data_IF_683582700923
#
_entry.id   IF_683582700923
#
_cell.length_a   1.000
_cell.length_b   1.000
_cell.length_c   1.000
_cell.angle_alpha   90.00
_cell.angle_beta   90.00
_cell.angle_gamma   90.00
#
_symmetry.space_group_name_H-M   'P 1'
#
loop_
_entity.id
_entity.type
_entity.pdbx_description
1 polymer ?
#
# COMPACT_ATOMS: atom_id res chain seq x y z
N UNK A 1 -16.19 19.73 -21.79
CA UNK A 1 -15.90 18.49 -22.04
C UNK A 1 -17.26 17.41 -22.31
N UNK A 2 -17.40 16.07 -22.88
CA UNK A 2 -18.17 15.58 -22.99
C UNK A 2 -17.40 13.86 -22.17
N UNK A 3 -18.00 13.79 -21.11
CA UNK A 3 -17.23 13.10 -19.76
C UNK A 3 -17.97 11.48 -20.46
N UNK A 4 -16.63 10.44 -20.63
CA UNK A 4 -16.91 9.06 -21.21
C UNK A 4 -16.42 8.29 -20.23
N UNK A 5 -16.67 6.99 -19.79
CA UNK A 5 -15.95 5.89 -19.09
C UNK A 5 -14.77 5.89 -19.68
N UNK A 6 -13.38 5.78 -18.48
CA UNK A 6 -12.47 5.34 -18.45
C UNK A 6 -12.20 3.92 -18.76
N UNK A 7 -11.60 3.53 -20.07
CA UNK A 7 -11.11 2.04 -20.14
C UNK A 7 -10.07 1.55 -20.92
N UNK A 8 -9.29 2.55 -20.99
CA UNK A 8 -7.81 2.34 -21.48
C UNK A 8 -6.54 3.19 -20.98
N UNK A 9 -5.58 3.13 -20.66
CA UNK A 9 -4.60 3.85 -20.28
C UNK A 9 -4.83 5.28 -21.11
N UNK A 10 -4.60 5.56 -22.67
CA UNK A 10 -4.94 6.73 -23.47
C UNK A 10 -6.40 7.56 -22.64
N UNK A 11 -7.26 7.06 -22.43
CA UNK A 11 -8.70 7.70 -22.04
C UNK A 11 -7.95 8.27 -20.47
N UNK A 12 -7.13 7.27 -19.66
CA UNK A 12 -7.05 7.74 -18.52
C UNK A 12 -5.79 8.42 -18.33
N UNK A 13 -4.42 8.87 -19.11
CA UNK A 13 -3.94 10.00 -19.18
C UNK A 13 -4.87 11.54 -19.51
N UNK A 14 -5.57 11.23 -20.43
CA UNK A 14 -6.51 11.94 -21.18
C UNK A 14 -7.07 12.83 -19.44
N UNK A 15 -7.45 11.96 -18.57
CA UNK A 15 -8.15 12.41 -17.74
C UNK A 15 -7.70 12.86 -16.75
N UNK A 16 -6.21 12.56 -16.43
CA UNK A 16 -5.34 13.10 -15.52
C UNK A 16 -4.78 14.48 -16.48
N UNK A 17 -4.81 14.62 -17.37
CA UNK A 17 -4.32 15.79 -18.28
C UNK A 17 -5.14 16.74 -17.97
N UNK A 18 -6.52 16.72 -17.97
CA UNK A 18 -7.79 17.35 -17.62
C UNK A 18 -7.69 17.66 -16.60
N UNK A 19 -7.71 16.82 -15.40
CA UNK A 19 -7.67 16.94 -13.94
C UNK A 19 -6.74 18.11 -13.87
N UNK A 20 -5.30 17.79 -14.17
CA UNK A 20 -4.69 19.19 -13.92
C UNK A 20 -4.79 20.25 -14.46
N UNK A 21 -5.64 20.58 -14.90
CA UNK A 21 -6.25 22.11 -15.93
C UNK A 21 -7.23 22.87 -15.05
N UNK A 22 -8.05 21.53 -14.17
CA UNK A 22 -9.23 22.40 -13.30
C UNK A 22 -8.75 21.71 -12.32
N UNK A 23 -7.77 21.38 -11.39
CA UNK A 23 -7.52 21.22 -10.39
C UNK A 23 -8.03 21.84 -9.17
N UNK A 24 -7.42 23.65 -9.86
CA UNK A 24 -8.25 24.69 -8.96
C UNK A 24 -9.20 25.01 -8.86
N UNK A 25 -10.28 23.98 -9.48
CA UNK A 25 -11.82 24.64 -9.76
C UNK A 25 -12.62 24.58 -8.91
N UNK A 26 -13.62 25.69 -8.37
CA UNK A 26 -14.39 26.02 -6.98
C UNK A 26 -15.69 25.09 -6.78
N UNK A 27 -15.78 24.49 -5.76
CA UNK A 27 -17.11 23.51 -5.86
C UNK A 27 -18.31 24.43 -5.81
N UNK A 28 -19.05 23.91 -6.79
CA UNK A 28 -20.53 24.62 -7.16
C UNK A 28 -20.39 24.92 -8.53
N UNK A 29 -18.94 25.09 -8.99
CA UNK A 29 -18.80 25.51 -10.73
C UNK A 29 -18.68 24.20 -11.34
N UNK A 30 -19.15 24.25 -12.58
CA UNK A 30 -19.12 23.50 -13.99
C UNK A 30 -18.17 22.79 -13.81
N UNK A 31 -16.66 22.98 -13.74
CA UNK A 31 -15.54 22.87 -13.12
C UNK A 31 -15.62 22.01 -12.29
N UNK A 32 -15.97 22.36 -11.29
CA UNK A 32 -15.58 21.53 -9.67
C UNK A 32 -16.74 20.50 -10.19
N UNK A 33 -17.79 20.46 -10.40
CA UNK A 33 -18.51 18.68 -10.88
C UNK A 33 -17.88 18.61 -11.65
N UNK A 34 -17.09 18.99 -12.60
CA UNK A 34 -16.09 17.83 -13.69
C UNK A 34 -15.27 17.45 -13.02
N UNK A 35 -14.07 18.21 -12.10
CA UNK A 35 -13.37 17.77 -11.21
C UNK A 35 -14.07 16.21 -10.56
N UNK A 36 -14.57 16.68 -9.33
CA UNK A 36 -15.23 15.48 -8.95
C UNK A 36 -15.56 14.18 -9.68
N UNK A 37 -16.39 14.42 -10.91
CA UNK A 37 -16.71 13.18 -11.63
C UNK A 37 -15.42 12.78 -12.25
N UNK A 38 -14.37 13.63 -12.75
CA UNK A 38 -12.99 12.92 -12.99
C UNK A 38 -12.44 11.95 -12.31
N UNK A 39 -12.12 13.16 -11.01
CA UNK A 39 -11.60 12.09 -10.08
C UNK A 39 -12.20 10.97 -9.37
N UNK A 40 -13.72 10.46 -9.54
CA UNK A 40 -13.92 9.30 -9.42
C UNK A 40 -13.87 8.11 -10.41
N UNK A 41 -14.20 8.56 -11.72
CA UNK A 41 -13.48 8.00 -12.77
C UNK A 41 -12.35 7.52 -12.92
N UNK A 42 -11.00 8.40 -12.11
CA UNK A 42 -9.50 7.86 -12.17
C UNK A 42 -9.63 7.00 -11.41
N UNK A 43 -10.13 6.81 -10.47
CA UNK A 43 -10.20 6.34 -8.72
C UNK A 43 -10.49 5.07 -8.85
N UNK A 44 -11.95 5.13 -9.61
CA UNK A 44 -12.50 3.86 -10.22
C UNK A 44 -11.48 2.44 -11.56
N UNK A 45 -10.68 3.96 -12.03
CA UNK A 45 -9.47 3.09 -12.75
C UNK A 45 -8.71 2.61 -12.17
N UNK A 46 -7.77 3.51 -11.60
CA UNK A 46 -7.03 3.12 -10.72
C UNK A 46 -7.07 1.94 -9.54
N UNK A 47 -7.80 1.46 -9.21
CA UNK A 47 -8.79 0.39 -7.85
C UNK A 47 -8.76 -0.67 -8.98
N UNK A 48 -8.94 -0.95 -10.51
CA UNK A 48 -8.86 -2.16 -11.34
C UNK A 48 -7.60 -2.14 -11.45
N UNK A 49 -6.97 -1.29 -12.31
CA UNK A 49 -5.74 -1.70 -12.71
C UNK A 49 -3.99 -1.35 -12.34
N UNK A 50 -4.41 -0.58 -11.18
CA UNK A 50 -3.41 -0.07 -10.30
C UNK A 50 -3.85 -0.35 -8.17
N UNK A 51 -4.01 -1.32 -8.14
CA UNK A 51 -4.35 -1.75 -6.89
C UNK A 51 -3.11 -1.30 -6.09
N UNK A 52 -3.60 -0.35 -4.60
CA UNK A 52 -2.96 -0.36 -3.88
C UNK A 52 -2.75 -1.74 -2.89
N UNK A 53 -1.14 -3.06 -4.08
CA UNK A 53 -1.26 -3.62 -2.97
C UNK A 53 -0.62 -3.66 -1.10
N UNK A 54 -1.19 -4.62 -0.35
CA UNK A 54 -0.63 -4.14 1.03
C UNK A 54 1.08 -4.82 0.58
N UNK A 55 1.80 -4.15 1.05
CA UNK A 55 3.53 -4.47 1.00
C UNK A 55 3.71 -6.07 1.33
N UNK A 56 4.76 -6.08 0.98
CA UNK A 56 5.54 -8.08 1.37
C UNK A 56 5.65 -7.75 2.61
N UNK A 57 5.04 -8.67 3.84
CA UNK A 57 5.42 -8.91 4.77
C UNK A 57 6.79 -8.77 5.30
N UNK A 58 7.89 -9.22 4.68
CA UNK A 58 9.47 -9.18 4.81
C UNK A 58 9.85 -7.54 4.60
N UNK A 59 9.40 -6.57 3.83
CA UNK A 59 10.10 -5.60 3.92
C UNK A 59 9.13 -4.74 4.80
N UNK A 60 7.97 -5.04 4.90
CA UNK A 60 7.47 -4.11 6.28
C UNK A 60 8.23 -4.53 7.61
N UNK A 61 8.63 -5.23 8.05
CA UNK A 61 9.22 -5.82 8.70
C UNK A 61 10.73 -5.37 8.80
N UNK A 62 11.23 -5.52 7.36
CA UNK A 62 12.83 -4.36 7.05
C UNK A 62 12.73 -3.11 7.50
N UNK A 63 11.56 -2.21 6.76
CA UNK A 63 10.92 -0.98 7.16
C UNK A 63 11.18 -0.69 8.58
N UNK A 64 10.26 -1.67 9.18
CA UNK A 64 9.54 -1.16 10.65
C UNK A 64 10.89 -1.22 11.70
N UNK A 65 11.79 -2.13 11.21
CA UNK A 65 13.17 -2.61 12.03
C UNK A 65 14.38 -1.13 11.69
N UNK A 66 14.64 -0.66 10.38
CA UNK A 66 14.92 0.73 10.23
C UNK A 66 14.53 1.58 10.80
N UNK A 67 13.21 2.20 10.55
CA UNK A 67 12.93 3.26 12.18
C UNK A 67 12.46 3.32 13.01
N UNK A 68 13.26 1.84 13.29
CA UNK A 68 13.02 1.62 14.95
C UNK A 68 14.73 1.28 15.61
N UNK A 69 15.77 1.35 15.01
CA UNK A 69 17.32 1.38 14.59
C UNK A 69 17.39 -0.29 15.25
N UNK A 70 15.88 -1.54 14.63
CA UNK A 70 16.21 -2.64 15.66
C UNK A 70 17.11 -3.81 14.30
N UNK A 71 18.14 -4.11 15.56
CA UNK A 71 19.18 -5.11 14.93
C UNK A 71 18.13 -6.70 14.54
N UNK A 72 18.85 -7.48 13.83
CA UNK A 72 18.47 -8.95 13.92
C UNK A 72 18.21 -9.49 15.00
N UNK A 73 19.00 -9.35 16.15
CA UNK A 73 18.68 -9.57 17.31
C UNK A 73 17.60 -9.28 18.05
N UNK A 74 17.36 -7.90 18.26
CA UNK A 74 16.23 -7.64 18.73
C UNK A 74 14.74 -8.16 18.29
N UNK A 75 15.00 -7.87 16.33
CA UNK A 75 13.92 -8.82 15.97
C UNK A 75 13.88 -10.14 16.59
N UNK A 76 14.81 -11.24 16.96
CA UNK A 76 15.26 -12.38 17.64
C UNK A 76 14.42 -12.54 18.37
N UNK A 77 14.37 -11.36 19.75
CA UNK A 77 13.21 -11.48 20.88
C UNK A 77 11.96 -11.28 20.46
N UNK A 78 11.79 -10.63 19.87
CA UNK A 78 10.15 -10.90 19.34
C UNK A 78 9.72 -12.30 18.89
N UNK A 79 10.03 -12.76 18.13
CA UNK A 79 9.95 -14.07 17.13
C UNK A 79 10.65 -15.38 18.08
N UNK A 80 11.45 -15.13 19.16
CA UNK A 80 11.95 -16.04 19.72
C UNK A 80 13.49 -16.75 19.18
N UNK A 81 13.52 -16.98 18.64
CA UNK A 81 14.88 -17.41 18.21
C UNK A 81 15.65 -16.38 17.21
N UNK A 82 16.92 -16.65 17.07
CA UNK A 82 18.27 -15.72 16.04
C UNK A 82 18.00 -16.62 14.63
N UNK A 83 17.83 -17.43 14.72
CA UNK A 83 18.31 -18.55 13.87
C UNK A 83 16.60 -18.28 12.61
N UNK A 84 15.65 -18.76 13.61
CA UNK A 84 14.28 -17.91 13.01
C UNK A 84 14.29 -16.90 12.20
N UNK A 85 14.61 -15.61 12.88
CA UNK A 85 14.55 -14.41 12.52
C UNK A 85 15.55 -14.23 11.25
N UNK A 86 16.38 -14.61 10.69
CA UNK A 86 17.65 -14.99 9.53
C UNK A 86 16.66 -15.15 8.67
N UNK A 87 15.81 -16.51 9.19
CA UNK A 87 15.22 -18.02 7.85
C UNK A 87 13.72 -16.52 7.62
N UNK A 88 13.15 -15.62 8.28
CA UNK A 88 12.01 -14.99 7.96
C UNK A 88 12.27 -14.03 7.19
N UNK A 89 13.28 -13.68 7.15
CA UNK A 89 13.78 -11.97 6.83
C UNK A 89 14.69 -12.44 5.06
N UNK A 90 15.08 -13.64 5.43
CA UNK A 90 15.63 -14.31 3.92
C UNK A 90 14.41 -15.30 3.53
N UNK A 91 12.91 -15.00 4.17
CA UNK A 91 11.87 -15.50 3.19
C UNK A 91 11.87 -17.56 3.33
N UNK A 92 13.16 -18.00 3.28
CA UNK A 92 12.94 -19.28 3.73
C UNK A 92 11.80 -20.09 4.63
N UNK A 93 11.57 -19.31 5.76
CA UNK A 93 10.21 -19.90 6.45
C UNK A 93 9.38 -18.36 6.12
N UNK A 94 8.06 -19.18 6.74
CA UNK A 94 6.73 -18.51 6.91
C UNK A 94 6.60 -17.84 8.37
N UNK A 95 6.10 -16.99 8.65
CA UNK A 95 5.42 -16.01 9.86
C UNK A 95 4.51 -17.03 10.72
N UNK A 96 4.83 -17.53 12.09
CA UNK A 96 3.64 -18.48 12.64
C UNK A 96 2.74 -17.26 13.14
N UNK A 97 1.46 -17.75 13.15
CA UNK A 97 0.26 -17.09 13.77
C UNK A 97 0.86 -16.19 15.33
N UNK A 98 1.83 -17.37 16.02
CA UNK A 98 2.53 -16.36 17.04
C UNK A 98 3.24 -15.51 16.46
N UNK A 99 3.82 -16.12 15.94
CA UNK A 99 5.25 -14.08 15.27
C UNK A 99 4.22 -13.40 14.63
N UNK A 100 2.99 -13.63 13.95
CA UNK A 100 2.26 -12.50 14.01
C UNK A 100 1.56 -11.74 14.54
N UNK A 101 1.23 -12.23 15.58
CA UNK A 101 0.59 -11.17 17.09
C UNK A 101 1.79 -10.45 17.32
N UNK A 102 2.98 -11.37 18.00
CA UNK A 102 4.19 -10.61 18.25
C UNK A 102 4.70 -9.88 17.53
N UNK A 103 4.77 -9.48 16.34
CA UNK A 103 5.24 -8.65 14.98
C UNK A 103 4.25 -7.28 15.55
N UNK A 104 3.15 -7.47 15.43
CA UNK A 104 1.70 -6.69 15.81
C UNK A 104 2.16 -6.23 16.69
N UNK A 105 2.26 -6.70 17.64
CA UNK A 105 2.00 -6.33 19.18
C UNK A 105 3.39 -5.46 20.15
N UNK A 106 4.69 -5.52 19.01
CA UNK A 106 6.20 -5.01 19.39
C UNK A 106 6.36 -4.01 18.02
N UNK A 107 6.15 -4.20 16.83
CA UNK A 107 6.45 -3.26 15.53
C UNK A 107 5.20 -2.30 15.35
N UNK A 108 4.12 -2.96 15.55
CA UNK A 108 2.92 -2.08 15.26
C UNK A 108 3.05 -2.62 13.76
N UNK A 109 2.82 -3.59 13.51
CA UNK A 109 2.48 -4.16 11.70
C UNK A 109 1.34 -4.46 11.71
N UNK A 110 0.50 -3.75 10.63
CA UNK A 110 -0.64 -4.19 10.62
C UNK A 110 -0.42 -5.74 10.30
N UNK A 111 -1.66 -6.52 10.57
CA UNK A 111 -2.16 -7.72 10.91
C UNK A 111 -2.34 -8.08 9.18
N UNK A 112 -3.22 -7.38 8.58
CA UNK A 112 -3.38 -7.72 7.01
C UNK A 112 -2.34 -7.64 6.48
N UNK A 113 -1.25 -6.97 6.72
CA UNK A 113 -0.09 -7.31 5.96
C UNK A 113 1.13 -8.33 6.17
N UNK A 114 0.85 -8.69 7.48
CA UNK A 114 1.95 -9.52 8.04
C UNK A 114 1.13 -10.98 7.45
N UNK A 115 -0.27 -11.57 7.60
CA UNK A 115 -1.02 -12.44 6.50
C UNK A 115 -0.45 -12.41 5.27
N UNK A 116 -0.17 -11.71 4.50
CA UNK A 116 0.12 -11.79 3.06
C UNK A 116 1.15 -13.21 2.82
N UNK A 117 0.72 -13.52 1.50
CA UNK A 117 1.72 -14.75 0.87
C UNK A 117 3.06 -14.07 0.38
N UNK A 118 4.19 -14.63 1.04
CA UNK A 118 5.21 -14.25 0.35
C UNK A 118 6.47 -15.33 0.06
#
# INVERSE_FOLDING_TARGET
MKIKPIKTEKDYNQALERLEVIFDAKKGTKEGDELEILGILIDNYENEFFPINLPDPIEAIKFRMEQLDYSQNDLATVIGLKSRASEILNKKRKLSLEMIRNLHDKLKIPTEVLIQSY
#
